data_IF_002800533181
#
_entry.id   IF_002800533181
#
_cell.length_a   1.000
_cell.length_b   1.000
_cell.length_c   1.000
_cell.angle_alpha   90.00
_cell.angle_beta   90.00
_cell.angle_gamma   90.00
#
_symmetry.space_group_name_H-M   'P 1'
#
loop_
_entity.id
_entity.type
_entity.pdbx_description
1 polymer ?
#
# COMPACT_ATOMS: atom_id res chain seq x y z
N UNK A 1 -57.34 31.45 30.46
CA UNK A 1 -56.25 31.81 30.57
C UNK A 1 -55.03 31.15 29.70
N UNK A 2 -54.66 32.06 28.91
CA UNK A 2 -53.40 31.52 27.82
C UNK A 2 -52.09 31.95 28.41
N UNK A 3 -51.39 30.72 28.59
CA UNK A 3 -50.04 30.69 29.26
C UNK A 3 -49.34 31.03 27.84
N UNK A 4 -48.99 32.16 27.98
CA UNK A 4 -47.83 32.55 27.03
C UNK A 4 -46.67 31.57 26.72
N UNK A 5 -46.26 30.64 26.08
CA UNK A 5 -44.84 30.02 26.26
C UNK A 5 -44.24 30.80 25.44
N UNK A 6 -43.28 31.01 26.99
CA UNK A 6 -41.81 31.20 26.17
C UNK A 6 -41.25 30.82 25.47
N UNK A 7 -41.07 31.42 24.18
CA UNK A 7 -40.09 30.59 23.23
C UNK A 7 -38.92 30.98 23.74
N UNK A 8 -38.14 29.96 24.35
CA UNK A 8 -36.64 29.59 24.26
C UNK A 8 -35.64 29.72 23.00
N UNK A 9 -35.24 30.81 23.18
CA UNK A 9 -33.92 30.91 21.81
C UNK A 9 -32.90 30.58 22.06
N UNK A 10 -32.21 29.32 21.37
CA UNK A 10 -31.22 28.37 21.89
C UNK A 10 -30.06 29.43 21.84
N UNK A 11 -28.92 30.25 22.17
CA UNK A 11 -27.83 30.83 21.85
C UNK A 11 -27.11 30.16 21.23
N UNK A 12 -27.06 29.26 21.37
CA UNK A 12 -25.98 28.18 20.19
C UNK A 12 -26.45 27.51 18.66
N UNK A 13 -28.09 28.15 18.67
CA UNK A 13 -28.55 27.71 17.36
C UNK A 13 -27.61 27.63 16.13
N UNK A 14 -27.06 28.92 15.92
CA UNK A 14 -26.43 29.63 14.92
C UNK A 14 -24.91 29.12 14.93
N UNK A 15 -24.70 29.16 15.81
CA UNK A 15 -22.91 27.81 15.66
C UNK A 15 -23.23 26.93 15.40
N UNK A 16 -24.61 25.93 15.91
CA UNK A 16 -24.65 24.31 15.54
C UNK A 16 -25.26 24.44 14.18
N UNK A 17 -25.85 25.67 13.65
CA UNK A 17 -25.98 25.36 12.24
C UNK A 17 -24.54 25.65 11.12
N UNK A 18 -23.90 26.77 11.68
CA UNK A 18 -22.68 27.14 11.12
C UNK A 18 -21.64 25.65 11.08
N UNK A 19 -21.53 24.77 12.02
CA UNK A 19 -20.89 24.02 12.43
C UNK A 19 -21.51 22.69 10.99
N UNK A 20 -22.65 22.49 11.38
CA UNK A 20 -23.30 21.49 10.27
C UNK A 20 -23.08 21.57 9.07
N UNK A 21 -23.22 23.36 8.62
CA UNK A 21 -22.79 23.63 7.35
C UNK A 21 -21.11 23.54 6.90
N UNK A 22 -20.56 24.25 7.34
CA UNK A 22 -19.27 23.77 7.41
C UNK A 22 -18.93 22.13 7.80
N UNK A 23 -19.16 21.32 8.46
CA UNK A 23 -19.17 20.08 8.00
C UNK A 23 -19.27 19.41 7.17
N UNK A 24 -20.97 19.81 6.56
CA UNK A 24 -21.72 18.98 5.07
C UNK A 24 -20.94 19.84 3.64
N UNK A 25 -20.05 21.23 3.56
CA UNK A 25 -19.20 21.48 3.18
C UNK A 25 -17.62 20.55 2.72
N UNK A 26 -17.53 20.25 3.80
CA UNK A 26 -15.88 19.47 3.91
C UNK A 26 -16.39 18.55 3.58
N UNK A 27 -17.34 17.17 3.96
CA UNK A 27 -17.96 16.05 3.34
C UNK A 27 -18.67 16.10 2.20
N UNK A 28 -18.77 17.30 1.38
CA UNK A 28 -18.92 17.33 -0.11
C UNK A 28 -17.38 17.29 -1.23
N UNK A 29 -17.03 17.93 -0.02
CA UNK A 29 -15.37 18.28 -0.99
C UNK A 29 -14.69 16.97 -1.23
N UNK A 30 -14.65 16.26 0.50
CA UNK A 30 -14.08 14.67 0.39
C UNK A 30 -15.04 13.85 -0.27
N UNK A 31 -15.77 13.64 -0.75
CA UNK A 31 -16.45 12.66 -1.60
C UNK A 31 -15.99 12.87 -3.01
N UNK A 32 -15.90 14.10 -3.39
CA UNK A 32 -15.52 14.39 -5.02
C UNK A 32 -14.14 14.35 -5.17
N UNK A 33 -13.09 14.10 -3.78
CA UNK A 33 -12.00 13.46 -4.46
C UNK A 33 -11.74 12.03 -4.23
N UNK A 34 -12.95 11.23 -3.90
CA UNK A 34 -13.03 9.60 -3.80
C UNK A 34 -13.06 9.32 -5.06
N UNK A 35 -12.74 8.07 -5.51
CA UNK A 35 -13.03 7.04 -6.49
C UNK A 35 -13.75 6.27 -6.18
N UNK A 36 -14.88 6.15 -7.15
CA UNK A 36 -16.28 4.73 -7.13
C UNK A 36 -15.64 3.38 -7.31
N UNK A 37 -16.05 3.14 -6.29
CA UNK A 37 -16.05 1.40 -6.09
C UNK A 37 -15.08 1.08 -4.70
N UNK A 38 -14.32 2.46 -4.09
CA UNK A 38 -13.59 2.38 -3.02
C UNK A 38 -14.09 1.38 -1.74
N UNK A 39 -15.26 1.60 -1.56
CA UNK A 39 -15.95 1.16 -0.55
C UNK A 39 -17.17 0.23 -0.72
N UNK A 40 -17.11 -0.99 -0.10
CA UNK A 40 -18.01 -2.09 -0.01
C UNK A 40 -19.66 -1.49 0.37
N UNK A 41 -19.85 -0.53 1.19
CA UNK A 41 -20.63 0.00 2.41
C UNK A 41 -21.08 1.24 2.36
N UNK A 42 -21.79 2.13 3.14
CA UNK A 42 -21.73 3.30 3.32
C UNK A 42 -21.23 3.21 4.67
N UNK A 43 -21.13 2.19 5.22
CA UNK A 43 -21.01 1.95 6.50
C UNK A 43 -19.20 2.44 6.99
N UNK A 44 -18.53 1.96 5.80
CA UNK A 44 -17.11 1.92 5.27
C UNK A 44 -16.73 2.90 5.17
N UNK A 45 -17.86 3.63 4.69
CA UNK A 45 -17.48 5.45 3.91
C UNK A 45 -17.81 6.38 4.61
N UNK A 46 -18.62 6.41 5.41
CA UNK A 46 -18.48 7.16 6.74
C UNK A 46 -17.69 6.90 8.14
N UNK A 47 -17.31 5.69 8.19
CA UNK A 47 -15.92 5.64 9.36
C UNK A 47 -15.23 6.09 8.47
N UNK A 48 -14.74 6.65 7.39
CA UNK A 48 -13.78 6.72 6.77
C UNK A 48 -13.94 8.51 6.54
N UNK A 49 -14.91 8.91 6.45
CA UNK A 49 -15.04 10.19 6.42
C UNK A 49 -15.16 11.37 7.50
N UNK A 50 -15.15 10.26 8.68
CA UNK A 50 -15.73 10.47 10.01
C UNK A 50 -14.15 10.85 10.84
N UNK A 51 -12.93 9.85 9.83
CA UNK A 51 -12.04 10.31 10.23
C UNK A 51 -11.40 11.40 9.45
N UNK A 52 -11.33 11.47 8.78
CA UNK A 52 -11.11 12.72 7.79
C UNK A 52 -11.35 14.16 8.44
N UNK A 53 -12.77 14.18 8.73
CA UNK A 53 -13.58 15.42 9.40
C UNK A 53 -12.93 15.81 11.02
N UNK A 54 -12.57 14.09 12.00
CA UNK A 54 -11.81 14.73 13.02
C UNK A 54 -10.57 15.00 12.75
N UNK A 55 -9.75 14.89 11.75
CA UNK A 55 -8.40 15.52 11.51
C UNK A 55 -8.48 16.91 11.18
N UNK A 56 -9.71 16.95 10.50
CA UNK A 56 -9.67 18.21 10.21
C UNK A 56 -10.09 19.50 11.11
N UNK A 57 -11.03 18.78 11.70
CA UNK A 57 -11.50 19.70 13.01
C UNK A 57 -10.30 20.09 14.18
N UNK A 58 -9.54 18.69 14.57
CA UNK A 58 -8.25 18.92 14.91
C UNK A 58 -7.13 20.18 14.43
N UNK A 59 -7.04 20.29 13.27
CA UNK A 59 -6.71 20.79 12.35
C UNK A 59 -6.36 22.24 12.72
N UNK A 60 -8.26 22.75 12.42
CA UNK A 60 -8.55 24.52 12.81
C UNK A 60 -8.51 24.97 14.03
N UNK A 61 -8.50 23.55 14.91
CA UNK A 61 -8.46 23.66 16.10
C UNK A 61 -6.99 24.52 16.51
N UNK A 62 -5.97 23.62 15.86
CA UNK A 62 -4.62 24.00 16.20
C UNK A 62 -3.94 25.41 15.61
N UNK A 63 -4.88 25.63 14.28
CA UNK A 63 -4.63 26.97 13.97
C UNK A 63 -4.95 28.02 14.65
N UNK A 64 -6.28 27.64 14.91
CA UNK A 64 -7.41 28.64 16.22
C UNK A 64 -6.78 28.77 17.36
N UNK A 65 -5.84 28.07 18.21
CA UNK A 65 -4.98 28.11 19.12
C UNK A 65 -3.81 28.79 19.21
N UNK A 66 -2.90 28.69 17.75
CA UNK A 66 -1.97 29.38 17.80
C UNK A 66 -2.33 30.92 17.24
N UNK A 67 -3.03 30.80 17.07
CA UNK A 67 -3.63 32.33 16.82
C UNK A 67 -3.91 33.24 17.79
N UNK A 68 -4.71 32.25 18.84
CA UNK A 68 -5.66 33.12 19.86
C UNK A 68 -4.49 33.08 21.67
N UNK A 69 -3.44 32.58 21.09
CA UNK A 69 -2.74 32.39 22.53
C UNK A 69 -3.58 31.49 23.69
N UNK A 70 -4.81 31.12 23.28
CA UNK A 70 -5.85 30.66 24.45
C UNK A 70 -5.94 29.49 23.80
N UNK A 71 -4.87 28.77 25.10
CA UNK A 71 -4.59 27.36 25.08
C UNK A 71 -6.08 26.43 25.82
N UNK A 72 -6.85 26.92 26.39
CA UNK A 72 -8.13 26.28 27.48
C UNK A 72 -9.21 26.31 26.04
N UNK A 73 -9.51 25.19 25.77
CA UNK A 73 -11.10 24.55 25.09
C UNK A 73 -10.44 23.78 24.52
N UNK A 74 -10.67 22.26 25.07
CA UNK A 74 -10.54 21.11 25.05
C UNK A 74 -10.83 20.36 23.70
N UNK A 75 -9.93 20.22 23.46
CA UNK A 75 -9.74 19.43 21.80
C UNK A 75 -10.56 18.57 21.26
N UNK A 76 -11.22 19.12 20.13
CA UNK A 76 -12.51 18.97 19.47
C UNK A 76 -12.87 16.76 19.69
N UNK A 77 -14.25 16.88 20.01
CA UNK A 77 -14.15 15.41 20.37
C UNK A 77 -14.70 14.49 18.94
N UNK A 78 -13.85 13.20 18.85
CA UNK A 78 -14.07 12.89 17.61
C UNK A 78 -15.44 12.30 17.07
N UNK A 79 -15.42 12.81 15.70
CA UNK A 79 -16.16 12.27 14.95
C UNK A 79 -16.84 11.10 15.06
N UNK A 80 -17.74 10.41 15.34
CA UNK A 80 -18.05 9.02 15.03
C UNK A 80 -18.93 8.49 13.56
N UNK A 81 -18.73 7.94 13.30
CA UNK A 81 -19.37 7.36 12.00
C UNK A 81 -20.80 7.26 12.32
N UNK A 82 -21.77 6.66 14.05
CA UNK A 82 -22.73 7.07 14.35
C UNK A 82 -23.34 8.64 13.93
N UNK A 83 -22.30 9.20 13.95
CA UNK A 83 -22.55 11.07 14.17
C UNK A 83 -22.73 11.31 12.85
N UNK A 84 -22.42 10.37 11.70
CA UNK A 84 -22.89 11.31 10.17
C UNK A 84 -23.78 10.22 9.71
N UNK A 85 -23.89 9.04 10.31
CA UNK A 85 -25.36 8.07 10.06
C UNK A 85 -26.53 8.86 10.50
N UNK A 86 -26.43 8.93 12.12
CA UNK A 86 -27.38 9.93 12.57
C UNK A 86 -28.53 11.37 11.80
N UNK A 87 -27.67 12.38 11.40
CA UNK A 87 -27.41 13.16 10.75
C UNK A 87 -28.27 13.03 9.60
N UNK A 88 -29.29 13.56 8.95
CA UNK A 88 -29.88 12.67 7.80
C UNK A 88 -28.97 13.44 6.40
N UNK A 89 -28.75 14.92 6.36
CA UNK A 89 -28.10 15.28 5.20
C UNK A 89 -26.51 14.86 5.11
N UNK A 90 -25.83 14.57 5.99
CA UNK A 90 -24.51 13.68 6.05
C UNK A 90 -24.78 12.21 5.46
N UNK A 91 -25.87 11.38 5.73
CA UNK A 91 -25.88 10.13 5.83
C UNK A 91 -26.54 10.17 3.74
N UNK A 92 -27.38 11.58 3.44
CA UNK A 92 -27.79 11.45 2.45
C UNK A 92 -26.72 11.70 1.21
N UNK A 93 -26.05 12.33 1.76
CA UNK A 93 -24.57 12.93 0.57
C UNK A 93 -24.18 11.64 0.64
N UNK A 94 -23.45 10.60 1.77
CA UNK A 94 -22.65 9.45 1.07
C UNK A 94 -23.75 8.59 0.91
N UNK A 95 -24.92 8.27 0.67
CA UNK A 95 -26.01 7.74 0.22
C UNK A 95 -25.83 7.67 -1.34
N UNK A 96 -26.04 9.10 -1.65
CA UNK A 96 -25.87 9.51 -3.34
C UNK A 96 -24.93 9.25 -3.45
N UNK A 97 -23.11 9.47 -2.99
CA UNK A 97 -22.27 8.76 -3.81
C UNK A 97 -22.21 7.31 -3.67
N UNK A 98 -22.26 6.81 -3.03
CA UNK A 98 -22.32 4.87 -3.01
C UNK A 98 -24.10 4.52 -4.05
N UNK A 99 -24.72 5.80 -4.38
CA UNK A 99 -25.44 4.86 -5.39
C UNK A 99 -24.77 5.45 -6.60
N UNK A 100 -23.61 5.87 -6.89
CA UNK A 100 -23.19 6.28 -8.20
C UNK A 100 -23.61 7.77 -8.79
N UNK A 101 -24.32 7.92 -8.49
CA UNK A 101 -25.42 9.24 -8.51
C UNK A 101 -24.66 10.30 -8.37
N UNK A 102 -23.48 10.69 -9.43
CA UNK A 102 -22.85 12.06 -9.38
C UNK A 102 -23.72 13.05 -10.08
N UNK A 103 -24.72 13.50 -10.60
CA UNK A 103 -25.52 13.63 -11.50
C UNK A 103 -26.21 15.12 -10.75
N UNK A 104 -26.42 14.74 -9.70
CA UNK A 104 -27.25 16.09 -9.06
C UNK A 104 -26.63 16.49 -7.63
N UNK A 105 -25.29 17.24 -7.78
CA UNK A 105 -24.84 17.20 -6.86
C UNK A 105 -24.87 18.91 -7.57
N UNK A 106 -26.10 19.55 -8.18
CA UNK A 106 -26.38 20.37 -8.51
C UNK A 106 -25.68 21.87 -8.30
N UNK A 107 -24.87 22.31 -9.17
CA UNK A 107 -25.23 24.01 -9.29
C UNK A 107 -24.82 24.51 -8.85
N UNK A 108 -23.44 25.09 -8.13
CA UNK A 108 -22.71 26.24 -7.75
C UNK A 108 -21.67 26.19 -8.35
N UNK A 109 -21.87 27.63 -9.47
CA UNK A 109 -20.52 27.78 -10.33
C UNK A 109 -19.52 28.05 -9.52
N UNK A 110 -19.15 27.51 -10.49
CA UNK A 110 -17.59 27.47 -9.26
C UNK A 110 -16.81 28.58 -9.87
N UNK A 111 -17.28 29.90 -10.19
CA UNK A 111 -17.05 30.92 -10.34
C UNK A 111 -16.79 32.48 -9.29
N UNK A 112 -17.19 32.06 -8.35
CA UNK A 112 -17.33 33.06 -7.07
C UNK A 112 -17.44 32.21 -5.57
N UNK A 113 -16.62 31.20 -5.72
CA UNK A 113 -15.78 31.56 -4.23
C UNK A 113 -14.61 31.49 -3.91
N UNK A 114 -14.31 32.96 -4.20
CA UNK A 114 -12.96 33.47 -3.80
C UNK A 114 -13.02 33.76 -2.45
N UNK A 115 -12.34 33.88 -1.71
CA UNK A 115 -12.09 33.43 -0.19
C UNK A 115 -11.58 32.13 0.76
N UNK A 116 -10.45 32.04 0.66
CA UNK A 116 -9.62 31.69 1.51
C UNK A 116 -9.97 30.79 2.56
N UNK A 117 -10.65 29.38 2.77
CA UNK A 117 -10.60 28.27 3.19
C UNK A 117 -10.42 26.79 2.09
N UNK A 118 -10.02 27.06 1.05
CA UNK A 118 -9.62 25.58 0.26
C UNK A 118 -7.87 25.50 0.75
N UNK A 119 -7.98 24.20 1.74
CA UNK A 119 -6.55 23.45 1.98
C UNK A 119 -6.11 23.30 0.92
N UNK A 120 -4.87 23.75 0.66
CA UNK A 120 -4.17 23.62 -0.46
C UNK A 120 -4.41 22.40 -0.93
N UNK A 121 -4.15 21.82 -2.07
CA UNK A 121 -4.27 19.78 -2.60
C UNK A 121 -3.14 19.53 -2.00
N UNK A 122 -1.99 20.04 -1.90
CA UNK A 122 -0.68 19.97 -0.79
C UNK A 122 -0.69 19.50 0.46
N UNK A 123 -1.92 20.24 1.38
CA UNK A 123 -1.77 19.89 2.29
C UNK A 123 -3.04 18.30 2.57
N UNK A 124 -3.75 18.12 1.51
CA UNK A 124 -4.76 16.72 1.94
C UNK A 124 -3.78 15.96 1.00
N UNK A 125 -2.96 15.88 0.11
CA UNK A 125 -1.74 15.05 -0.15
C UNK A 125 -0.97 14.74 0.74
N UNK A 126 -0.62 15.60 1.66
CA UNK A 126 0.41 15.95 2.92
C UNK A 126 -0.15 14.74 4.02
N UNK A 127 -1.55 15.33 4.24
CA UNK A 127 -2.48 14.14 5.44
C UNK A 127 -2.68 12.61 4.95
N UNK A 128 -2.85 12.26 3.00
CA UNK A 128 -2.98 11.34 2.96
C UNK A 128 -1.54 10.74 2.73
N UNK A 129 -0.06 10.84 2.79
CA UNK A 129 1.01 10.56 2.77
C UNK A 129 1.31 10.36 4.30
N UNK A 130 0.40 11.33 5.10
CA UNK A 130 1.05 10.99 6.90
C UNK A 130 0.24 9.50 6.84
N UNK A 131 -1.08 9.07 7.00
CA UNK A 131 -1.63 8.23 6.77
C UNK A 131 -1.26 6.67 6.27
N UNK A 132 -0.81 6.92 4.87
CA UNK A 132 -0.04 6.21 4.24
C UNK A 132 1.37 5.38 4.96
N UNK A 133 1.77 6.69 5.18
CA UNK A 133 3.60 6.25 6.71
C UNK A 133 2.79 5.54 7.64
N UNK A 134 1.91 6.43 8.42
CA UNK A 134 1.51 5.77 9.45
C UNK A 134 1.35 4.29 9.32
N UNK A 135 0.33 3.98 8.09
CA UNK A 135 -0.01 2.50 7.82
C UNK A 135 0.94 1.89 7.68
N UNK A 136 2.23 1.72 6.95
CA UNK A 136 3.18 1.32 6.65
C UNK A 136 3.99 1.23 7.58
N UNK A 137 4.52 2.45 8.78
CA UNK A 137 4.80 2.16 10.05
C UNK A 137 4.09 0.93 11.04
N UNK A 138 2.97 1.38 10.97
CA UNK A 138 2.30 -0.21 11.81
C UNK A 138 2.33 -1.40 11.05
N UNK A 139 2.47 -1.80 9.57
CA UNK A 139 2.62 -2.60 8.70
C UNK A 139 4.10 -3.33 9.33
N UNK A 140 5.24 -2.36 9.23
CA UNK A 140 6.60 -2.86 9.47
C UNK A 140 7.15 -3.14 11.39
N UNK A 141 6.25 -2.27 12.32
CA UNK A 141 6.11 -2.86 13.50
C UNK A 141 5.38 -4.09 13.89
N UNK A 142 4.45 -4.56 13.18
CA UNK A 142 4.15 -5.71 13.01
C UNK A 142 4.91 -6.61 12.49
N UNK A 143 5.53 -6.50 11.19
CA UNK A 143 5.78 -7.00 10.61
C UNK A 143 7.96 -7.28 11.42
N UNK A 144 8.16 -6.88 11.94
CA UNK A 144 9.37 -6.55 13.52
C UNK A 144 8.63 -7.56 14.41
N UNK A 145 7.33 -7.06 14.87
CA UNK A 145 6.80 -8.17 16.05
C UNK A 145 7.09 -9.73 15.66
N UNK A 146 6.29 -9.63 14.57
CA UNK A 146 6.15 -11.33 13.81
C UNK A 146 7.74 -11.89 13.59
N UNK A 147 8.51 -11.47 13.40
CA UNK A 147 9.69 -11.31 13.05
C UNK A 147 10.35 -11.75 14.77
N UNK A 148 10.23 -11.06 15.50
CA UNK A 148 10.36 -11.04 16.98
C UNK A 148 9.91 -12.68 17.61
N UNK A 149 8.83 -12.54 17.25
CA UNK A 149 7.84 -14.06 17.84
C UNK A 149 8.55 -15.21 16.86
N UNK A 150 9.11 -14.94 15.70
CA UNK A 150 9.82 -16.35 15.53
C UNK A 150 11.17 -16.32 16.05
N UNK A 151 11.64 -15.50 16.53
CA UNK A 151 13.15 -15.40 17.04
C UNK A 151 13.08 -16.80 18.05
N UNK A 152 11.68 -17.09 19.25
CA UNK A 152 11.70 -18.01 20.17
C UNK A 152 11.34 -19.33 19.68
N UNK A 153 11.87 -19.60 18.39
CA UNK A 153 11.48 -21.36 18.47
C UNK A 153 11.22 -21.82 16.85
N UNK A 154 12.50 -21.28 15.97
CA UNK A 154 12.23 -22.27 14.54
C UNK A 154 13.23 -21.47 13.52
N UNK A 155 13.91 -22.35 12.37
CA UNK A 155 14.57 -22.13 11.87
C UNK A 155 14.39 -20.89 11.05
N UNK A 156 14.77 -19.77 11.03
CA UNK A 156 14.61 -18.73 9.85
C UNK A 156 14.15 -19.10 8.47
N UNK A 157 13.23 -18.41 7.73
CA UNK A 157 12.91 -19.66 6.37
C UNK A 157 14.05 -18.72 5.49
N UNK A 158 15.06 -17.61 5.97
CA UNK A 158 15.93 -17.34 5.11
C UNK A 158 17.35 -18.69 5.29
N UNK A 159 16.94 -19.07 6.14
CA UNK A 159 18.72 -20.17 6.82
C UNK A 159 18.10 -21.83 5.70
N UNK A 160 16.69 -21.91 6.18
CA UNK A 160 15.82 -22.45 4.81
C UNK A 160 16.45 -22.83 3.69
N UNK A 161 16.10 -21.72 3.29
CA UNK A 161 16.02 -21.18 1.58
C UNK A 161 18.26 -21.15 1.31
N UNK A 162 18.38 -20.73 2.24
CA UNK A 162 20.49 -20.51 2.45
C UNK A 162 20.72 -22.43 1.95
N UNK A 163 20.35 -23.26 3.54
CA UNK A 163 20.29 -24.59 3.12
C UNK A 163 20.14 -25.18 1.59
N UNK A 164 18.64 -25.53 1.35
CA UNK A 164 18.28 -25.84 0.18
C UNK A 164 19.09 -25.13 -1.21
N UNK A 165 19.44 -23.87 -1.18
CA UNK A 165 20.19 -23.18 -2.30
C UNK A 165 22.02 -24.01 -2.25
N UNK A 166 22.41 -24.14 -0.59
CA UNK A 166 23.75 -24.72 -0.66
C UNK A 166 23.60 -26.12 -0.89
N UNK A 167 22.29 -27.12 -0.86
CA UNK A 167 22.30 -28.06 -1.30
C UNK A 167 22.15 -28.08 -2.74
N UNK A 168 21.56 -27.46 -3.52
CA UNK A 168 21.42 -27.55 -4.83
C UNK A 168 22.87 -27.35 -5.32
N UNK A 169 23.82 -26.00 -4.98
CA UNK A 169 24.96 -26.27 -5.39
C UNK A 169 25.81 -26.99 -4.92
N UNK A 170 25.40 -27.83 -4.12
CA UNK A 170 26.68 -29.11 -3.77
C UNK A 170 25.94 -30.23 -4.78
N UNK A 171 24.70 -30.70 -5.17
CA UNK A 171 24.03 -31.60 -6.10
C UNK A 171 24.68 -31.05 -7.47
N UNK A 172 25.01 -29.87 -7.97
CA UNK A 172 25.08 -28.71 -9.26
C UNK A 172 26.76 -29.34 -9.56
N UNK A 173 27.81 -29.27 -8.17
CA UNK A 173 28.97 -29.86 -8.34
C UNK A 173 29.75 -31.23 -8.30
N UNK A 174 28.51 -32.29 -7.69
CA UNK A 174 28.59 -33.13 -7.60
C UNK A 174 28.33 -33.99 -9.35
N UNK A 175 27.57 -33.38 -10.11
CA UNK A 175 26.90 -33.58 -11.50
C UNK A 175 28.24 -32.75 -11.50
N UNK A 176 28.37 -32.06 -12.41
CA UNK A 176 29.84 -31.32 -12.81
C UNK A 176 30.82 -32.51 -12.80
N UNK A 177 31.06 -32.67 -11.43
CA UNK A 177 32.22 -33.81 -11.62
C UNK A 177 31.95 -35.43 -11.79
N UNK A 178 30.62 -35.65 -11.57
CA UNK A 178 30.05 -36.83 -12.12
C UNK A 178 30.22 -36.96 -14.02
N UNK A 179 29.85 -35.99 -14.29
CA UNK A 179 30.58 -35.80 -15.68
C UNK A 179 31.82 -35.71 -16.68
N UNK A 180 32.40 -34.80 -15.93
CA UNK A 180 34.06 -34.88 -16.07
C UNK A 180 34.78 -36.32 -15.55
N UNK A 181 34.48 -37.19 -14.91
CA UNK A 181 34.77 -38.08 -14.77
C UNK A 181 34.68 -38.93 -15.49
N UNK A 182 33.07 -39.14 -15.93
CA UNK A 182 32.53 -40.06 -16.91
C UNK A 182 33.33 -39.56 -18.47
N UNK A 183 33.70 -38.23 -19.01
CA UNK A 183 34.10 -37.82 -20.51
C UNK A 183 35.55 -37.95 -19.90
N UNK A 184 36.34 -38.22 -19.01
CA UNK A 184 38.25 -38.73 -18.81
C UNK A 184 37.80 -40.01 -18.93
N UNK A 185 37.17 -40.70 -18.69
CA UNK A 185 37.26 -42.43 -18.49
C UNK A 185 36.47 -43.06 -20.21
N UNK A 186 35.83 -42.52 -20.57
CA UNK A 186 35.19 -42.26 -22.14
C UNK A 186 35.76 -42.26 -23.27
N UNK A 187 37.21 -43.26 -23.71
CA UNK A 187 38.03 -42.97 -24.88
C UNK A 187 37.49 -42.49 -26.19
N UNK A 188 35.73 -42.46 -26.32
CA UNK A 188 35.14 -42.28 -27.41
C UNK A 188 34.43 -40.97 -27.76
N UNK A 189 34.03 -39.94 -26.42
CA UNK A 189 33.15 -39.28 -26.72
C UNK A 189 33.68 -37.98 -27.44
N UNK A 190 33.67 -38.68 -28.64
CA UNK A 190 34.18 -36.77 -30.22
C UNK A 190 32.53 -37.19 -30.55
N UNK A 191 31.80 -37.14 -29.76
CA UNK A 191 30.08 -36.95 -29.90
C UNK A 191 29.77 -35.57 -29.20
N UNK A 192 30.75 -34.95 -28.00
CA UNK A 192 30.33 -33.87 -27.52
C UNK A 192 31.38 -32.66 -27.93
N UNK A 193 30.91 -31.49 -28.24
CA UNK A 193 31.70 -29.97 -28.53
C UNK A 193 31.10 -29.06 -27.86
N UNK A 194 32.21 -28.56 -27.51
CA UNK A 194 31.90 -26.82 -26.93
C UNK A 194 32.08 -25.77 -28.15
N UNK A 195 30.92 -25.40 -28.45
CA UNK A 195 30.53 -24.68 -29.44
C UNK A 195 30.53 -23.42 -29.04
N UNK A 196 30.96 -22.02 -29.28
CA UNK A 196 30.62 -21.19 -28.66
C UNK A 196 30.24 -20.24 -27.07
N UNK A 197 30.50 -21.50 -26.11
CA UNK A 197 30.49 -22.05 -24.78
C UNK A 197 28.84 -22.59 -24.86
N UNK A 198 28.67 -23.46 -25.83
CA UNK A 198 27.22 -24.45 -25.71
C UNK A 198 27.92 -25.64 -25.91
N UNK A 199 27.63 -26.42 -24.89
CA UNK A 199 27.81 -28.28 -25.09
C UNK A 199 26.66 -28.21 -26.34
N UNK A 200 27.18 -28.82 -27.18
CA UNK A 200 26.61 -29.53 -28.39
C UNK A 200 26.72 -30.98 -28.75
N UNK A 201 25.49 -31.95 -28.96
CA UNK A 201 26.12 -33.18 -28.86
C UNK A 201 25.97 -33.96 -30.52
N UNK A 202 26.85 -34.53 -31.13
CA UNK A 202 26.69 -34.89 -32.87
C UNK A 202 26.24 -35.62 -32.90
N UNK A 203 25.51 -36.73 -31.97
CA UNK A 203 24.65 -38.01 -31.84
C UNK A 203 23.64 -37.64 -32.57
N UNK A 204 22.69 -36.60 -32.22
CA UNK A 204 21.76 -36.67 -32.79
C UNK A 204 21.14 -35.10 -33.12
N UNK A 205 21.38 -34.96 -34.54
CA UNK A 205 21.55 -33.56 -35.58
C UNK A 205 21.78 -31.93 -34.65
N UNK A 206 22.95 -32.08 -34.08
CA UNK A 206 22.89 -30.60 -33.75
C UNK A 206 21.71 -29.96 -32.82
N UNK A 207 21.60 -30.64 -31.56
CA UNK A 207 20.70 -30.10 -30.41
C UNK A 207 21.78 -29.47 -29.28
N UNK A 208 21.53 -28.16 -29.21
CA UNK A 208 21.91 -27.67 -28.03
C UNK A 208 21.68 -28.51 -26.95
N UNK A 209 22.69 -28.93 -25.75
CA UNK A 209 21.86 -29.82 -24.97
C UNK A 209 21.75 -28.82 -23.80
N UNK A 210 22.95 -27.92 -23.55
CA UNK A 210 22.99 -27.22 -22.31
C UNK A 210 23.56 -25.90 -22.60
N UNK A 211 22.49 -24.81 -22.21
CA UNK A 211 22.84 -23.64 -22.46
C UNK A 211 24.41 -23.04 -21.54
N UNK A 212 25.32 -21.92 -22.19
CA UNK A 212 26.34 -21.94 -21.96
C UNK A 212 26.65 -21.26 -20.44
N UNK A 213 26.05 -20.35 -19.84
CA UNK A 213 25.77 -20.24 -18.71
C UNK A 213 26.12 -21.10 -17.41
N UNK A 214 25.40 -22.48 -18.35
CA UNK A 214 25.44 -23.13 -16.55
C UNK A 214 26.20 -24.11 -17.43
N UNK A 215 27.39 -24.02 -18.13
CA UNK A 215 28.74 -24.93 -18.41
C UNK A 215 29.82 -24.23 -18.30
N UNK A 216 29.76 -23.05 -18.04
CA UNK A 216 30.97 -22.23 -17.48
C UNK A 216 32.04 -23.11 -16.57
N UNK A 217 31.29 -24.06 -15.13
CA UNK A 217 32.81 -24.86 -14.79
C UNK A 217 33.16 -25.57 -15.28
N UNK A 218 32.19 -26.34 -16.34
CA UNK A 218 32.54 -27.42 -16.92
C UNK A 218 33.72 -27.65 -17.81
N UNK A 219 33.42 -26.37 -18.20
CA UNK A 219 34.03 -26.32 -19.77
C UNK A 219 35.67 -25.20 -19.17
N UNK A 220 35.69 -25.04 -18.03
CA UNK A 220 37.03 -24.41 -17.20
C UNK A 220 37.82 -25.57 -17.08
N UNK A 221 36.69 -26.41 -15.92
CA UNK A 221 37.54 -27.86 -15.80
C UNK A 221 38.25 -28.69 -17.02
N UNK A 222 37.66 -29.15 -18.44
CA UNK A 222 37.57 -29.99 -19.26
C UNK A 222 39.20 -28.51 -19.80
N UNK A 223 39.12 -27.85 -20.04
CA UNK A 223 40.37 -27.21 -20.64
C UNK A 223 41.75 -27.20 -19.61
N UNK A 224 41.91 -27.90 -18.53
CA UNK A 224 42.38 -27.52 -17.70
C UNK A 224 43.01 -29.76 -18.15
N UNK A 225 41.73 -30.36 -18.34
CA UNK A 225 42.36 -31.68 -18.60
C UNK A 225 42.70 -32.32 -19.43
N UNK A 226 42.56 -31.04 -20.68
CA UNK A 226 42.34 -31.46 -22.22
C UNK A 226 42.60 -30.12 -23.10
N UNK A 227 44.26 -30.60 -22.81
CA UNK A 227 45.16 -28.69 -23.07
C UNK A 227 45.41 -29.38 -25.10
N UNK A 228 44.86 -30.08 -25.65
CA UNK A 228 44.35 -30.11 -27.01
C UNK A 228 43.26 -30.31 -27.92
N UNK A 229 42.34 -30.54 -27.83
CA UNK A 229 40.70 -30.28 -28.28
C UNK A 229 39.91 -29.57 -27.76
N UNK A 230 39.98 -28.29 -27.37
CA UNK A 230 39.71 -26.66 -27.87
C UNK A 230 39.86 -26.16 -28.35
#
# INVERSE_FOLDING_TARGET
MSIAKRVYRNPFEEWQRDRVKGRKDYIENALQQLHEGQFDNVSSLATYIASLLTQHEKLLYKLKASENQQEDKLEPRPVSKSTLLRNKDYRMLLNSFMAGTRKTLGDVKAEEIGGELALPKTQMELVRVKRDVERMTAYIERLESESEGRRLGGPTSNDQALEEYESLKRKYQMICQAFIDLYSSAPSMDLFEIVNGNLVDHSSRGQVVVEAKLIEPIVEKLKEIDHKKI
#
